data_IF_020568862095
#
_entry.id   IF_020568862095
#
_cell.length_a   1.000
_cell.length_b   1.000
_cell.length_c   1.000
_cell.angle_alpha   90.00
_cell.angle_beta   90.00
_cell.angle_gamma   90.00
#
_symmetry.space_group_name_H-M   'P 1'
#
loop_
_entity.id
_entity.type
_entity.pdbx_description
1 polymer ?
#
# COMPACT_ATOMS: atom_id res chain seq x y z
N UNK A 1 -27.09 -20.27 14.86
CA UNK A 1 -28.33 -21.43 13.69
C UNK A 1 -27.65 -20.61 12.13
N UNK A 2 -27.89 -21.11 11.40
CA UNK A 2 -27.81 -20.82 10.02
C UNK A 2 -28.19 -19.46 9.68
N UNK A 3 -27.26 -18.74 9.00
CA UNK A 3 -26.96 -17.45 9.15
C UNK A 3 -26.56 -16.48 10.06
N UNK A 4 -26.85 -16.96 11.18
CA UNK A 4 -25.75 -15.71 12.32
C UNK A 4 -24.44 -15.92 12.26
N UNK A 5 -24.12 -14.83 12.80
CA UNK A 5 -22.85 -14.30 12.80
C UNK A 5 -22.57 -14.11 14.20
N UNK A 6 -21.30 -14.21 15.22
CA UNK A 6 -21.24 -13.58 16.38
C UNK A 6 -19.25 -12.74 15.97
N UNK A 7 -19.15 -11.84 16.77
CA UNK A 7 -17.86 -11.09 16.62
C UNK A 7 -17.02 -11.41 17.96
N UNK A 8 -15.59 -11.97 17.53
CA UNK A 8 -14.73 -11.45 19.44
C UNK A 8 -13.83 -11.09 18.96
N UNK A 9 -13.30 -10.48 19.92
CA UNK A 9 -12.06 -9.10 19.82
C UNK A 9 -10.81 -9.84 20.65
N UNK A 10 -9.61 -9.60 19.84
CA UNK A 10 -8.59 -9.53 20.52
C UNK A 10 -7.73 -8.22 21.03
N UNK A 11 -6.70 -8.28 22.23
CA UNK A 11 -6.58 -7.08 22.38
C UNK A 11 -4.65 -7.61 21.57
N UNK A 12 -4.15 -6.98 21.05
CA UNK A 12 -2.52 -7.31 21.05
C UNK A 12 -1.60 -6.05 21.50
N UNK A 13 -0.29 -5.94 21.81
CA UNK A 13 0.48 -4.76 21.91
C UNK A 13 1.66 -4.82 20.82
N UNK A 14 2.04 -3.98 20.12
CA UNK A 14 2.85 -3.77 19.22
C UNK A 14 3.81 -3.33 19.96
N UNK A 15 5.18 -4.44 20.02
CA UNK A 15 6.69 -4.81 20.70
C UNK A 15 7.06 -3.36 19.99
N UNK A 16 7.93 -2.95 21.04
CA UNK A 16 8.81 -2.03 21.57
C UNK A 16 10.18 -2.16 19.88
N UNK A 17 10.57 -1.08 18.93
CA UNK A 17 11.37 -1.91 17.88
C UNK A 17 10.96 -2.20 16.74
N UNK A 18 9.64 -2.35 16.63
CA UNK A 18 9.19 -2.36 15.36
C UNK A 18 8.56 -1.46 14.33
N UNK A 19 9.54 0.30 14.65
CA UNK A 19 8.99 1.61 13.87
C UNK A 19 9.08 0.91 12.40
N UNK A 20 8.40 1.37 11.37
CA UNK A 20 8.59 1.02 9.70
C UNK A 20 8.20 -0.21 9.30
N UNK A 21 8.19 -1.34 10.32
CA UNK A 21 7.66 -2.58 10.01
C UNK A 21 5.96 -2.53 9.69
N UNK A 22 5.93 -3.58 8.24
CA UNK A 22 4.30 -4.19 8.63
C UNK A 22 4.24 -5.42 9.06
N UNK A 23 3.38 -5.58 9.62
CA UNK A 23 3.33 -6.70 11.15
C UNK A 23 1.86 -7.42 10.26
N UNK A 24 1.71 -8.88 9.96
CA UNK A 24 0.14 -9.30 9.43
C UNK A 24 0.02 -10.24 11.00
N UNK A 25 -1.19 -10.41 11.04
CA UNK A 25 -1.70 -11.30 12.32
C UNK A 25 -2.65 -12.06 11.91
N UNK A 26 -2.77 -12.91 11.71
CA UNK A 26 -4.06 -14.34 10.87
C UNK A 26 -4.62 -14.59 12.21
N UNK A 27 -6.00 -15.45 11.66
CA UNK A 27 -6.94 -15.96 12.67
C UNK A 27 -7.36 -17.27 12.10
N UNK A 28 -7.54 -18.50 12.08
CA UNK A 28 -8.00 -19.41 11.13
C UNK A 28 -9.05 -20.05 12.26
N UNK A 29 -10.12 -20.27 11.65
CA UNK A 29 -11.45 -21.51 12.12
C UNK A 29 -10.70 -22.89 12.09
N UNK A 30 -9.49 -23.18 13.40
CA UNK A 30 -8.91 -24.34 13.45
C UNK A 30 -9.70 -25.62 13.51
N UNK A 31 -11.64 -25.81 13.95
CA UNK A 31 -12.28 -26.78 14.04
C UNK A 31 -13.46 -26.60 14.23
N UNK A 32 -14.63 -26.99 14.02
CA UNK A 32 -15.93 -26.78 13.90
C UNK A 32 -16.64 -28.49 14.06
N UNK A 33 -17.30 -28.43 15.29
CA UNK A 33 -18.75 -30.25 14.80
C UNK A 33 -20.37 -29.17 15.16
N UNK A 34 -20.77 -30.10 14.50
CA UNK A 34 -22.82 -29.98 14.57
C UNK A 34 -23.26 -30.05 15.82
N UNK A 35 -24.49 -30.10 15.89
CA UNK A 35 -24.98 -29.97 17.18
C UNK A 35 -24.90 -31.04 18.58
N UNK A 36 -24.68 -31.98 17.21
CA UNK A 36 -24.57 -33.57 18.16
C UNK A 36 -22.90 -33.85 18.73
N UNK A 37 -21.98 -33.06 18.43
CA UNK A 37 -20.55 -32.90 18.67
C UNK A 37 -19.84 -33.54 17.58
N UNK A 38 -20.51 -34.02 16.45
CA UNK A 38 -19.82 -34.62 15.08
C UNK A 38 -19.23 -34.13 14.51
N UNK A 39 -17.94 -33.98 13.95
CA UNK A 39 -17.05 -33.70 12.73
C UNK A 39 -18.09 -33.06 11.40
N UNK A 40 -17.67 -32.02 11.21
CA UNK A 40 -18.42 -31.82 9.95
C UNK A 40 -17.21 -30.96 8.91
N UNK A 41 -17.62 -31.70 7.54
CA UNK A 41 -16.80 -31.28 6.39
C UNK A 41 -16.87 -29.48 5.72
N UNK A 42 -15.94 -28.51 5.84
CA UNK A 42 -15.99 -27.31 5.34
C UNK A 42 -16.03 -28.10 3.50
N UNK A 43 -16.64 -26.81 2.96
CA UNK A 43 -16.92 -27.30 1.29
C UNK A 43 -15.41 -26.85 0.53
N UNK A 44 -15.02 -25.98 1.04
CA UNK A 44 -13.91 -25.10 0.65
C UNK A 44 -12.82 -24.62 1.06
N UNK A 45 -12.73 -25.26 2.59
CA UNK A 45 -11.84 -24.75 3.74
C UNK A 45 -11.20 -26.06 4.24
N UNK A 46 -9.30 -26.07 4.69
CA UNK A 46 -9.80 -27.15 5.70
C UNK A 46 -8.87 -26.66 7.40
N UNK A 47 -10.18 -26.90 7.79
CA UNK A 47 -9.66 -26.67 9.44
C UNK A 47 -8.59 -27.29 10.06
N UNK A 48 -7.18 -26.17 10.22
CA UNK A 48 -6.38 -27.13 11.29
C UNK A 48 -5.32 -26.16 11.92
N UNK A 49 -4.17 -25.60 12.48
CA UNK A 49 -3.62 -24.84 12.97
C UNK A 49 -2.32 -24.59 12.36
N UNK A 50 -2.41 -24.23 11.05
CA UNK A 50 -1.01 -24.23 10.02
C UNK A 50 -1.20 -23.06 9.17
N UNK A 51 -1.09 -21.80 9.90
CA UNK A 51 -1.30 -20.81 8.74
C UNK A 51 -0.19 -20.57 7.73
N UNK A 52 0.23 -21.71 7.17
CA UNK A 52 1.01 -21.33 5.78
C UNK A 52 0.73 -22.55 4.93
N UNK A 53 -0.22 -23.00 4.73
CA UNK A 53 -1.15 -24.05 3.90
C UNK A 53 -2.73 -23.12 3.44
N UNK A 54 -2.57 -22.50 4.10
CA UNK A 54 -4.31 -21.97 4.03
C UNK A 54 -4.35 -21.30 2.32
N UNK A 55 -5.10 -21.63 1.11
CA UNK A 55 -5.42 -20.67 -0.17
C UNK A 55 -6.14 -19.42 -0.09
N UNK A 56 -5.06 -18.45 -0.39
CA UNK A 56 -5.59 -17.02 -0.57
C UNK A 56 -4.41 -16.16 0.23
N UNK A 57 -5.75 -15.44 0.94
CA UNK A 57 -5.46 -14.52 1.85
C UNK A 57 -3.93 -13.66 1.92
N UNK A 58 -3.78 -12.98 0.83
CA UNK A 58 -2.75 -12.12 0.42
C UNK A 58 -3.43 -10.52 0.58
N UNK A 59 -2.64 -10.27 1.84
CA UNK A 59 -3.04 -8.77 1.66
C UNK A 59 -3.18 -7.65 1.11
N UNK A 60 -4.19 -6.86 0.77
CA UNK A 60 -4.65 -5.86 0.07
C UNK A 60 -4.83 -6.12 -0.94
N UNK A 61 -5.60 -7.43 -1.65
CA UNK A 61 -5.19 -7.96 -3.19
C UNK A 61 -7.18 -8.29 -2.84
N UNK A 62 -7.49 -8.91 -4.32
CA UNK A 62 -8.81 -9.27 -3.84
C UNK A 62 -9.58 -10.73 -3.00
N UNK A 63 -8.23 -11.60 -2.76
CA UNK A 63 -8.14 -12.67 -1.52
C UNK A 63 -8.89 -11.82 -0.48
N UNK A 64 -7.93 -11.06 -0.19
CA UNK A 64 -8.24 -10.15 1.81
C UNK A 64 -9.66 -9.90 1.62
N UNK A 65 -10.21 -10.47 2.39
CA UNK A 65 -11.55 -10.46 3.84
C UNK A 65 -12.54 -11.19 2.48
N UNK A 66 -12.14 -11.92 1.52
CA UNK A 66 -13.06 -13.16 0.63
C UNK A 66 -13.37 -14.22 1.42
N UNK A 67 -14.88 -14.41 1.23
CA UNK A 67 -15.89 -15.48 1.82
C UNK A 67 -16.24 -16.18 1.16
N UNK A 68 -16.11 -15.99 -0.23
CA UNK A 68 -17.12 -16.59 -1.41
C UNK A 68 -16.05 -17.68 -2.23
N UNK A 69 -14.94 -17.80 -1.97
CA UNK A 69 -13.89 -18.93 -2.61
C UNK A 69 -14.47 -20.08 -2.93
N UNK A 70 -13.33 -21.16 -3.30
CA UNK A 70 -13.70 -22.71 -3.46
C UNK A 70 -12.27 -22.60 -2.96
N UNK A 71 -11.28 -22.67 -2.16
CA UNK A 71 -10.42 -23.03 -2.11
C UNK A 71 -9.66 -23.77 -2.80
N UNK A 72 -9.72 -23.63 -3.76
CA UNK A 72 -8.65 -23.99 -5.33
C UNK A 72 -7.33 -23.51 -4.91
N UNK A 73 -7.33 -22.40 -4.47
CA UNK A 73 -6.02 -21.89 -4.73
C UNK A 73 -4.62 -22.26 -3.95
N UNK A 74 -3.56 -21.49 -3.91
CA UNK A 74 -2.40 -21.18 -3.35
C UNK A 74 -2.40 -20.75 -2.24
N UNK A 75 -1.39 -20.94 -0.72
CA UNK A 75 -1.14 -19.91 -0.31
C UNK A 75 -0.83 -18.42 -0.56
N UNK A 76 -1.26 -17.48 -0.53
CA UNK A 76 -1.00 -16.31 -0.56
C UNK A 76 -1.02 -16.24 -2.34
N UNK A 77 -2.10 -16.42 -2.56
CA UNK A 77 -2.78 -16.10 -4.14
C UNK A 77 -3.45 -14.85 -4.05
N UNK A 78 -4.19 -13.91 -4.83
CA UNK A 78 -4.33 -12.95 -5.25
C UNK A 78 -5.85 -12.83 -5.34
N UNK A 79 -6.18 -13.88 -5.67
CA UNK A 79 -7.45 -14.65 -6.75
C UNK A 79 -9.08 -15.01 -5.70
N UNK A 80 -9.85 -13.98 -5.49
CA UNK A 80 -10.97 -14.23 -4.61
C UNK A 80 -11.80 -15.19 -4.62
N UNK A 81 -11.87 -15.78 -5.94
CA UNK A 81 -12.42 -17.28 -6.41
C UNK A 81 -12.29 -18.29 -6.20
N UNK A 82 -10.64 -18.24 -5.72
CA UNK A 82 -10.03 -19.39 -5.12
C UNK A 82 -9.08 -18.95 -3.71
N UNK A 83 -9.68 -18.49 -3.20
CA UNK A 83 -9.51 -18.34 -1.46
C UNK A 83 -10.47 -19.57 -0.89
N UNK A 84 -9.81 -19.22 0.36
CA UNK A 84 -10.85 -20.28 1.22
C UNK A 84 -11.10 -19.35 2.19
N UNK A 85 -12.39 -19.73 3.17
CA UNK A 85 -12.74 -18.90 3.58
C UNK A 85 -12.81 -18.99 5.59
N UNK A 86 -12.05 -20.20 5.89
CA UNK A 86 -12.14 -20.28 6.95
C UNK A 86 -10.66 -19.41 7.54
N UNK A 87 -9.37 -18.50 6.80
CA UNK A 87 -8.13 -18.13 7.41
C UNK A 87 -7.94 -16.64 6.53
N UNK A 88 -7.62 -15.83 7.28
CA UNK A 88 -7.77 -14.65 6.96
C UNK A 88 -6.95 -13.51 7.76
N UNK A 89 -6.24 -13.17 7.46
CA UNK A 89 -4.93 -11.96 7.31
C UNK A 89 -5.58 -10.52 7.86
N UNK A 90 -4.78 -10.16 8.97
CA UNK A 90 -4.91 -8.30 9.24
C UNK A 90 -3.39 -7.43 9.01
N UNK A 91 -3.12 -6.78 8.65
CA UNK A 91 -1.70 -5.72 8.50
C UNK A 91 -2.37 -4.58 8.90
N UNK A 92 -1.05 -4.85 10.13
CA UNK A 92 -0.67 -3.68 11.22
C UNK A 92 0.48 -2.62 10.45
N UNK A 93 0.36 -1.38 10.11
CA UNK A 93 1.99 -0.85 9.55
C UNK A 93 2.54 0.18 10.78
N UNK A 94 3.34 -0.10 11.23
CA UNK A 94 3.74 0.50 12.80
C UNK A 94 4.72 1.84 12.43
N UNK A 95 4.20 2.84 12.50
CA UNK A 95 4.91 4.45 12.40
C UNK A 95 5.34 4.38 11.12
N UNK A 96 4.42 4.44 9.63
CA UNK A 96 5.43 3.92 8.41
C UNK A 96 5.72 5.21 8.14
N UNK A 97 6.72 5.17 7.24
CA UNK A 97 7.71 6.22 6.51
C UNK A 97 6.83 6.36 5.12
N UNK A 98 6.86 7.80 4.71
CA UNK A 98 5.69 7.34 3.44
C UNK A 98 5.97 8.63 2.84
N UNK A 99 5.77 9.43 1.55
CA UNK A 99 6.16 10.18 1.05
C UNK A 99 5.84 10.21 -0.66
N UNK A 100 4.84 11.23 -0.88
CA UNK A 100 4.56 11.14 -2.26
C UNK A 100 4.59 12.43 -3.03
N UNK A 101 4.72 12.65 -3.67
CA UNK A 101 5.14 13.06 -5.14
C UNK A 101 3.82 13.68 -6.08
N UNK A 102 3.39 15.02 -6.62
CA UNK A 102 2.66 15.15 -7.52
C UNK A 102 3.34 16.35 -8.62
N UNK A 103 3.42 15.97 -9.88
CA UNK A 103 3.73 17.06 -10.62
C UNK A 103 2.71 17.44 -11.39
N UNK A 104 2.27 18.80 -11.46
CA UNK A 104 1.28 19.30 -12.35
C UNK A 104 1.78 20.61 -13.21
N UNK A 105 0.67 20.86 -14.45
CA UNK A 105 1.28 22.42 -14.84
C UNK A 105 0.67 23.72 -13.41
N UNK A 106 1.58 24.93 -13.15
CA UNK A 106 1.43 25.41 -12.50
C UNK A 106 0.02 26.09 -12.67
N UNK A 107 -0.99 26.57 -11.39
CA UNK A 107 -2.25 27.18 -11.57
C UNK A 107 -2.09 28.32 -12.63
N UNK A 108 -2.73 28.60 -13.62
CA UNK A 108 -2.43 29.39 -14.64
C UNK A 108 -2.06 29.06 -15.75
N UNK A 109 -1.07 28.66 -16.09
CA UNK A 109 -0.15 28.00 -17.08
C UNK A 109 -1.05 26.92 -18.13
N UNK A 110 -1.08 27.15 -19.31
CA UNK A 110 -1.96 26.60 -20.21
C UNK A 110 -1.34 25.68 -20.63
N UNK A 111 -1.25 24.57 -21.23
CA UNK A 111 -0.73 23.62 -22.02
C UNK A 111 -0.82 23.61 -23.65
N UNK A 112 -0.87 24.50 -24.34
CA UNK A 112 -0.95 24.98 -25.26
C UNK A 112 0.33 26.17 -25.72
N UNK A 113 0.96 26.06 -25.52
CA UNK A 113 2.14 26.89 -25.89
C UNK A 113 3.03 27.20 -27.26
N UNK A 114 3.65 28.02 -27.63
CA UNK A 114 4.92 28.01 -29.03
C UNK A 114 6.12 27.94 -28.66
N UNK A 115 7.02 27.34 -28.80
CA UNK A 115 8.67 27.72 -29.76
C UNK A 115 9.12 28.86 -28.79
N UNK A 116 9.20 28.14 -27.68
CA UNK A 116 10.41 29.75 -26.87
C UNK A 116 9.48 30.09 -25.41
N UNK A 117 8.29 29.82 -25.65
CA UNK A 117 7.57 30.07 -24.19
C UNK A 117 8.23 29.43 -23.19
N UNK A 118 7.53 29.93 -21.48
CA UNK A 118 8.33 29.43 -20.16
C UNK A 118 6.83 28.63 -20.31
N UNK A 119 7.70 27.09 -19.50
CA UNK A 119 5.84 26.54 -19.00
C UNK A 119 6.42 26.27 -17.47
N UNK A 120 5.62 26.70 -16.48
CA UNK A 120 5.62 26.71 -15.15
C UNK A 120 5.00 25.15 -14.88
N UNK A 121 5.68 24.41 -14.14
CA UNK A 121 5.17 23.19 -12.73
C UNK A 121 4.85 23.29 -11.51
N UNK A 122 4.57 22.51 -11.20
CA UNK A 122 3.91 22.85 -9.72
C UNK A 122 4.45 21.55 -9.16
N UNK A 123 5.12 21.07 -8.34
CA UNK A 123 5.06 19.93 -7.53
C UNK A 123 5.28 20.22 -6.44
N UNK A 124 4.39 18.96 -5.78
CA UNK A 124 3.99 18.71 -4.36
C UNK A 124 4.72 17.88 -3.76
N UNK A 125 5.33 17.62 -3.18
CA UNK A 125 6.03 16.28 -2.10
C UNK A 125 4.64 16.75 -0.49
N UNK A 126 4.14 15.42 0.24
CA UNK A 126 3.32 15.52 0.93
C UNK A 126 4.20 14.19 1.54
N UNK A 127 4.32 14.70 2.94
CA UNK A 127 4.48 13.16 3.92
C UNK A 127 3.03 12.85 4.14
N UNK A 128 3.05 11.71 3.71
CA UNK A 128 1.76 10.25 4.04
C UNK A 128 2.35 9.65 5.17
N UNK A 129 3.13 9.60 5.67
CA UNK A 129 3.74 8.56 6.80
C UNK A 129 3.23 9.51 7.79
N UNK A 130 3.81 8.25 9.43
CA UNK A 130 3.87 9.17 10.84
C UNK A 130 4.93 9.74 10.80
N UNK A 131 5.77 9.34 10.29
CA UNK A 131 7.61 9.76 10.45
C UNK A 131 8.05 11.00 9.74
N UNK A 132 8.54 12.33 10.62
CA UNK A 132 9.15 13.33 9.95
C UNK A 132 9.91 13.03 8.86
N UNK A 133 10.13 13.66 8.01
CA UNK A 133 10.72 13.26 7.00
C UNK A 133 11.41 14.67 6.85
N UNK A 134 13.37 14.58 6.13
CA UNK A 134 14.31 15.25 6.47
C UNK A 134 14.93 15.32 5.05
N UNK A 135 15.79 16.37 4.71
CA UNK A 135 16.79 16.51 3.84
C UNK A 135 16.16 15.70 2.49
N UNK A 136 14.75 16.12 2.23
CA UNK A 136 14.41 15.47 1.28
C UNK A 136 14.92 16.48 -0.49
N UNK A 137 15.51 15.30 -1.17
CA UNK A 137 16.17 15.73 -2.77
C UNK A 137 14.94 15.49 -3.58
N UNK A 138 14.61 16.77 -4.53
CA UNK A 138 13.77 16.20 -5.51
C UNK A 138 14.52 16.26 -6.58
N UNK A 139 14.49 15.85 -7.60
CA UNK A 139 15.07 15.52 -8.96
C UNK A 139 14.03 15.77 -9.92
N UNK A 140 14.22 16.90 -10.96
CA UNK A 140 13.40 16.54 -12.37
C UNK A 140 14.28 16.79 -13.26
N UNK A 141 13.75 15.53 -14.06
CA UNK A 141 14.10 14.84 -15.69
C UNK A 141 13.18 16.15 -16.55
N UNK A 142 14.43 17.07 -17.06
CA UNK A 142 14.38 17.79 -18.21
C UNK A 142 14.36 17.12 -19.29
N UNK A 143 13.42 16.50 -19.95
CA UNK A 143 13.28 15.66 -21.52
C UNK A 143 13.56 17.31 -22.69
N UNK A 144 14.32 16.48 -23.73
CA UNK A 144 14.52 16.59 -24.65
C UNK A 144 13.85 17.51 -25.36
N UNK A 145 13.64 19.07 -26.00
CA UNK A 145 12.81 20.32 -26.42
C UNK A 145 12.58 20.81 -25.27
N UNK A 146 12.96 20.35 -23.60
CA UNK A 146 12.71 21.60 -23.04
C UNK A 146 14.47 21.70 -22.33
N UNK A 147 14.50 22.90 -22.24
CA UNK A 147 15.80 23.81 -21.41
C UNK A 147 15.74 24.32 -20.14
N UNK A 148 16.19 24.26 -18.86
CA UNK A 148 16.10 24.80 -18.08
C UNK A 148 15.96 26.25 -18.06
N UNK A 149 15.00 26.78 -17.86
CA UNK A 149 15.20 28.03 -17.29
C UNK A 149 15.57 29.01 -16.65
N UNK A 150 16.50 29.89 -16.95
CA UNK A 150 17.73 30.71 -16.00
C UNK A 150 16.75 32.06 -15.43
N UNK A 151 15.23 31.88 -15.40
CA UNK A 151 14.70 32.24 -14.54
C UNK A 151 13.84 31.68 -13.31
N UNK A 152 14.58 30.30 -13.17
CA UNK A 152 14.09 29.54 -11.99
C UNK A 152 14.91 30.29 -10.59
N UNK A 153 14.21 30.06 -9.73
CA UNK A 153 14.71 30.10 -8.73
C UNK A 153 16.02 29.58 -8.20
N UNK A 154 17.05 30.19 -8.40
CA UNK A 154 18.36 29.54 -8.47
C UNK A 154 18.65 29.72 -6.54
N UNK A 155 17.82 30.11 -5.44
CA UNK A 155 18.03 29.33 -4.14
C UNK A 155 17.20 27.91 -3.77
N UNK A 156 16.37 27.60 -4.91
CA UNK A 156 15.56 26.50 -4.68
C UNK A 156 16.29 25.33 -5.60
N UNK A 157 16.15 25.62 -7.19
CA UNK A 157 16.75 24.59 -7.99
C UNK A 157 18.40 24.55 -8.49
N UNK A 158 18.71 23.82 -8.56
CA UNK A 158 20.15 23.81 -9.41
C UNK A 158 20.11 22.95 -10.76
N UNK A 159 20.66 23.68 -11.63
CA UNK A 159 20.49 22.77 -13.36
C UNK A 159 22.10 22.19 -12.83
N UNK A 160 22.22 21.05 -13.13
CA UNK A 160 22.90 20.13 -12.93
C UNK A 160 23.85 19.54 -14.72
N UNK A 161 23.27 20.74 -15.22
CA UNK A 161 24.31 20.26 -16.82
C UNK A 161 24.06 19.23 -17.39
N UNK A 162 23.26 17.91 -16.89
CA UNK A 162 23.11 16.79 -17.29
C UNK A 162 21.46 16.37 -17.96
N UNK A 163 20.76 17.32 -17.92
CA UNK A 163 19.66 16.68 -18.19
C UNK A 163 18.51 16.95 -16.79
N UNK A 164 19.31 17.20 -15.51
CA UNK A 164 18.52 17.48 -14.75
C UNK A 164 18.42 18.77 -13.73
N UNK A 165 17.43 18.71 -13.19
CA UNK A 165 17.72 19.74 -11.75
C UNK A 165 17.24 19.32 -10.70
N UNK A 166 17.75 19.69 -9.85
CA UNK A 166 17.49 19.19 -8.69
C UNK A 166 16.95 20.69 -6.95
N UNK A 167 16.38 19.94 -6.43
CA UNK A 167 15.82 21.12 -5.70
C UNK A 167 15.94 20.17 -3.84
N UNK A 168 16.53 21.08 -2.88
CA UNK A 168 16.69 20.64 -1.63
C UNK A 168 15.41 20.63 -0.87
N UNK A 169 14.47 20.56 -0.25
CA UNK A 169 13.61 21.07 0.62
C UNK A 169 13.61 20.33 1.84
N UNK A 170 13.52 21.08 3.27
CA UNK A 170 13.25 21.07 4.48
C UNK A 170 11.96 19.94 4.68
N UNK A 171 11.97 19.01 5.58
CA UNK A 171 10.55 18.31 6.24
C UNK A 171 10.00 18.73 7.04
#
# INVERSE_FOLDING_TARGET
>A
APGASTTLTILLTVDAGTDGEDLVNVAEISAATDSEDGAVEDIDSTPDTDDGNDAGGAVGTPSDDATTGDGSGAPGDTEENTDEDDADPALIRVNPFDLALTKVLSAGQEPVVEPGDEVSFTITVTNQGMVTAANIEVTDYIPTGLSFSANNDGAIWTDNGDGTATAAIAG
#
